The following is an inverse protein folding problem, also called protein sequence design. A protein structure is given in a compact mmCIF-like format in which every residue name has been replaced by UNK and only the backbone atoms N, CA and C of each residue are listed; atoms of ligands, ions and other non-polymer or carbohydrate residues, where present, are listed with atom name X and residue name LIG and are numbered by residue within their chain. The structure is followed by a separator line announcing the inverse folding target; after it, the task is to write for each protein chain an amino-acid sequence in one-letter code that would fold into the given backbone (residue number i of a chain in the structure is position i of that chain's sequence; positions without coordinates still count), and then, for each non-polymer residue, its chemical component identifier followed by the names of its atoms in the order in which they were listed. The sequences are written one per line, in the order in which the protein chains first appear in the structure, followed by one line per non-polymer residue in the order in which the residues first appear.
data_IF_625965589330
#
_entry.id   IF_625965589330
#
_cell.length_a   1.000
_cell.length_b   1.000
_cell.length_c   1.000
_cell.angle_alpha   90.00
_cell.angle_beta   90.00
_cell.angle_gamma   90.00
#
_symmetry.space_group_name_H-M   'P 1'
#
loop_
_entity.id
_entity.type
_entity.pdbx_description
1 polymer ?
#
# COMPACT_ATOMS: atom_id res chain seq x y z
N UNK A 1 16.26 -9.91 -8.02
CA UNK A 1 15.15 -9.08 -8.01
C UNK A 1 14.00 -9.65 -6.97
N UNK A 2 12.96 -9.53 -7.30
CA UNK A 2 11.49 -9.62 -6.45
C UNK A 2 11.57 -11.39 -6.41
N UNK A 3 11.56 -11.78 -7.45
CA UNK A 3 11.24 -13.60 -7.32
C UNK A 3 12.56 -14.29 -6.96
N UNK A 4 13.44 -13.56 -7.23
CA UNK A 4 14.47 -14.67 -6.15
C UNK A 4 14.55 -14.24 -4.38
N UNK A 5 14.07 -12.93 -4.04
CA UNK A 5 13.58 -12.64 -2.94
C UNK A 5 12.29 -13.73 -2.27
N UNK A 6 11.53 -13.65 -3.14
CA UNK A 6 10.55 -14.75 -3.00
C UNK A 6 10.53 -16.03 -2.84
N UNK A 7 11.86 -16.45 -3.69
CA UNK A 7 12.42 -18.15 -3.07
C UNK A 7 13.03 -18.18 -2.15
N UNK A 8 13.87 -16.47 -1.39
CA UNK A 8 14.72 -16.87 -0.64
C UNK A 8 13.74 -16.43 0.64
N UNK A 9 12.71 -16.04 0.80
CA UNK A 9 11.17 -16.09 1.55
C UNK A 9 10.58 -17.54 1.64
N UNK A 10 10.42 -17.95 1.03
CA UNK A 10 9.92 -19.48 1.00
C UNK A 10 10.92 -20.32 1.85
N UNK A 11 12.20 -20.27 1.74
CA UNK A 11 13.11 -21.37 2.30
C UNK A 11 13.68 -20.60 3.76
N UNK A 12 13.76 -19.48 3.61
CA UNK A 12 14.79 -18.80 5.20
C UNK A 12 13.73 -17.74 5.79
N UNK A 13 12.46 -17.34 5.56
CA UNK A 13 11.50 -16.48 5.89
C UNK A 13 10.12 -17.05 5.60
N UNK A 14 10.01 -18.57 6.43
CA UNK A 14 8.54 -19.17 6.03
C UNK A 14 7.21 -17.64 6.46
N UNK A 15 7.55 -17.53 8.14
CA UNK A 15 6.28 -16.73 8.63
C UNK A 15 6.20 -14.79 7.63
N UNK A 16 7.41 -14.49 7.10
CA UNK A 16 7.03 -13.54 6.01
C UNK A 16 6.43 -14.09 4.50
N UNK A 17 6.95 -15.11 4.45
CA UNK A 17 6.43 -15.90 3.32
C UNK A 17 5.12 -15.83 3.27
N UNK A 18 4.75 -16.29 4.45
CA UNK A 18 2.96 -17.00 4.76
C UNK A 18 2.15 -15.29 4.85
N UNK A 19 3.09 -14.19 4.98
CA UNK A 19 2.17 -12.64 5.28
C UNK A 19 2.20 -12.21 3.67
N UNK A 20 2.98 -12.40 2.84
CA UNK A 20 3.02 -12.23 1.36
C UNK A 20 1.57 -12.69 1.20
N UNK A 21 1.46 -14.29 1.41
CA UNK A 21 0.76 -15.00 0.87
C UNK A 21 -1.03 -14.35 1.12
N UNK A 22 -0.49 -14.12 2.72
CA UNK A 22 -2.25 -13.45 3.14
C UNK A 22 -2.41 -12.42 2.60
N UNK A 23 -1.56 -11.45 2.23
CA UNK A 23 -1.44 -10.11 1.63
C UNK A 23 -2.47 -10.14 0.14
N UNK A 24 -1.96 -11.36 -0.35
CA UNK A 24 -2.70 -11.54 -1.72
C UNK A 24 -4.15 -11.81 -1.73
N UNK A 25 -4.65 -12.68 -0.31
CA UNK A 25 -6.21 -13.05 -0.41
C UNK A 25 -6.56 -11.69 -0.70
N UNK A 26 -6.47 -10.40 -0.64
CA UNK A 26 -7.53 -9.20 -0.75
C UNK A 26 -7.55 -9.47 -2.15
N UNK A 27 -7.08 -9.91 -2.81
CA UNK A 27 -7.48 -10.41 -4.66
C UNK A 27 -8.22 -11.54 -4.64
N UNK A 28 -9.45 -11.86 -4.47
CA UNK A 28 -10.08 -12.57 -4.20
C UNK A 28 -10.26 -14.28 -4.99
N UNK A 29 -9.63 -13.95 -6.22
CA UNK A 29 -9.45 -14.60 -7.32
C UNK A 29 -8.17 -15.68 -7.42
N UNK A 30 -6.84 -14.95 -6.46
CA UNK A 30 -5.91 -16.44 -6.13
C UNK A 30 -6.44 -16.64 -5.33
N UNK A 31 -5.51 -18.08 -5.24
CA UNK A 31 -5.51 -18.96 -4.73
C UNK A 31 -3.99 -19.28 -3.61
N UNK A 32 -3.52 -19.19 -4.67
CA UNK A 32 -1.63 -19.01 -3.69
C UNK A 32 -0.85 -18.62 -5.37
N UNK A 33 0.37 -18.21 -4.97
CA UNK A 33 1.42 -17.83 -5.70
C UNK A 33 2.51 -19.50 -5.19
N UNK A 34 3.12 -19.97 -6.57
CA UNK A 34 3.77 -21.21 -6.49
C UNK A 34 5.00 -20.53 -7.51
N UNK A 35 6.48 -20.62 -6.46
CA UNK A 35 7.68 -19.95 -6.92
C UNK A 35 8.27 -21.53 -7.72
N UNK A 36 8.69 -21.21 -8.95
CA UNK A 36 9.30 -22.36 -9.61
C UNK A 36 10.65 -22.99 -9.32
N UNK A 37 11.33 -23.67 -9.44
CA UNK A 37 12.31 -24.43 -8.68
C UNK A 37 12.96 -24.55 -10.27
N UNK A 38 12.37 -24.48 -11.33
CA UNK A 38 12.89 -25.17 -12.49
C UNK A 38 14.12 -25.19 -13.66
N UNK A 39 14.26 -23.55 -13.12
CA UNK A 39 15.16 -23.10 -14.19
C UNK A 39 16.24 -22.17 -12.89
N UNK A 40 17.53 -22.32 -13.41
CA UNK A 40 18.43 -21.34 -12.37
C UNK A 40 18.69 -19.88 -13.41
N UNK A 41 18.59 -19.56 -14.23
CA UNK A 41 18.46 -18.46 -15.00
C UNK A 41 17.14 -17.42 -15.23
N UNK A 42 15.74 -18.50 -14.90
CA UNK A 42 15.05 -17.82 -15.29
C UNK A 42 13.47 -18.12 -13.81
N UNK A 43 13.72 -17.58 -12.62
CA UNK A 43 12.85 -17.50 -11.31
C UNK A 43 11.29 -17.46 -11.80
N UNK A 44 10.38 -18.45 -12.36
CA UNK A 44 9.34 -17.96 -12.45
C UNK A 44 7.94 -18.01 -11.45
N UNK A 45 7.23 -16.88 -11.24
CA UNK A 45 6.33 -16.84 -10.37
C UNK A 45 4.76 -17.10 -11.36
N UNK A 46 4.39 -18.68 -10.41
CA UNK A 46 3.03 -19.20 -11.00
C UNK A 46 1.99 -18.45 -10.08
N UNK A 47 0.65 -18.23 -10.34
CA UNK A 47 -0.32 -17.81 -9.64
C UNK A 47 -1.34 -18.26 -10.27
N UNK A 48 -2.22 -19.35 -8.99
CA UNK A 48 -3.18 -20.16 -8.41
C UNK A 48 -4.19 -20.01 -8.97
N UNK A 49 -5.30 -19.34 -9.81
CA UNK A 49 -6.64 -19.09 -10.37
C UNK A 49 -7.01 -19.37 -9.51
N UNK A 50 -8.32 -19.72 -7.99
CA UNK A 50 -9.27 -20.02 -7.77
C UNK A 50 -10.54 -20.38 -8.44
N UNK A 51 -10.86 -19.82 -9.55
CA UNK A 51 -12.16 -19.94 -9.94
C UNK A 51 -11.49 -20.41 -11.53
N UNK A 52 -10.33 -21.24 -11.31
CA UNK A 52 -10.08 -21.42 -13.36
C UNK A 52 -8.86 -22.74 -12.97
N UNK A 53 -8.89 -23.14 -11.23
CA UNK A 53 -8.24 -24.55 -11.34
C UNK A 53 -6.73 -24.31 -11.88
N UNK A 54 -6.38 -23.42 -12.44
CA UNK A 54 -5.08 -23.56 -13.02
C UNK A 54 -4.38 -22.27 -12.94
N UNK A 55 -2.76 -22.87 -12.90
CA UNK A 55 -1.58 -21.86 -13.07
C UNK A 55 -1.62 -21.09 -13.95
N UNK A 56 -1.56 -19.52 -13.68
CA UNK A 56 -1.27 -18.70 -14.58
C UNK A 56 0.18 -17.91 -14.70
N UNK A 57 0.80 -17.59 -15.49
CA UNK A 57 2.15 -17.05 -15.34
C UNK A 57 1.98 -15.50 -14.98
N UNK A 58 2.88 -15.10 -14.14
CA UNK A 58 3.04 -13.95 -13.78
C UNK A 58 2.91 -12.70 -14.51
N UNK A 59 3.82 -13.32 -15.83
CA UNK A 59 3.48 -11.84 -16.95
C UNK A 59 2.20 -12.16 -17.29
N UNK A 60 1.42 -12.74 -17.47
CA UNK A 60 0.03 -12.44 -17.86
C UNK A 60 -0.73 -12.00 -16.54
N UNK A 61 -0.42 -11.71 -14.96
CA UNK A 61 -1.21 -11.03 -14.58
C UNK A 61 -1.35 -9.44 -14.39
N UNK A 62 -2.69 -9.11 -13.86
CA UNK A 62 -2.35 -7.73 -13.78
C UNK A 62 -1.18 -6.65 -13.29
N UNK A 63 -1.11 -5.32 -13.20
CA UNK A 63 -0.40 -4.88 -12.97
C UNK A 63 -0.49 -4.70 -11.77
N UNK A 64 -1.80 -4.18 -11.41
CA UNK A 64 -2.10 -3.76 -10.00
C UNK A 64 -2.02 -5.21 -8.61
N UNK A 65 -1.62 -6.38 -9.57
CA UNK A 65 -1.43 -7.67 -8.78
C UNK A 65 -0.33 -7.70 -8.54
N UNK A 66 1.09 -7.26 -9.28
CA UNK A 66 2.20 -7.28 -9.32
C UNK A 66 2.82 -6.21 -8.16
N UNK A 67 2.02 -4.87 -8.59
CA UNK A 67 2.42 -4.18 -7.39
C UNK A 67 2.00 -4.57 -6.02
N UNK A 68 0.88 -5.08 -5.50
CA UNK A 68 0.70 -5.48 -4.18
C UNK A 68 1.36 -6.46 -3.77
N UNK A 69 2.04 -7.62 -4.86
CA UNK A 69 2.94 -8.56 -4.61
C UNK A 69 4.41 -7.89 -3.71
N UNK A 70 4.86 -6.84 -5.07
CA UNK A 70 5.97 -5.96 -4.70
C UNK A 70 6.22 -5.84 -3.22
N UNK A 71 4.82 -4.84 -3.37
CA UNK A 71 5.07 -3.80 -1.64
C UNK A 71 4.92 -5.20 -0.78
N UNK A 72 3.86 -5.95 -0.96
CA UNK A 72 4.31 -7.16 0.83
C UNK A 72 5.50 -8.15 0.66
N UNK A 73 5.97 -8.17 -0.61
CA UNK A 73 7.57 -8.77 0.07
C UNK A 73 8.54 -7.33 0.47
N UNK A 74 8.12 -6.23 -0.04
CA UNK A 74 9.19 -5.02 0.33
C UNK A 74 8.83 -5.12 1.51
N UNK A 75 7.63 -5.17 2.49
CA UNK A 75 7.39 -4.46 3.18
C UNK A 75 7.50 -6.25 4.41
N UNK A 76 7.24 -7.26 4.19
CA UNK A 76 7.46 -8.65 5.34
C UNK A 76 8.85 -8.94 5.20
N UNK A 77 9.88 -9.18 4.20
CA UNK A 77 11.10 -9.45 4.36
C UNK A 77 12.19 -8.57 4.85
N UNK A 78 13.01 -9.42 6.09
CA UNK A 78 14.34 -9.21 6.45
C UNK A 78 15.13 -8.61 5.55
N UNK A 79 15.37 -8.84 4.63
CA UNK A 79 16.46 -8.58 3.46
C UNK A 79 16.15 -7.18 2.23
N UNK A 80 15.13 -6.50 2.67
CA UNK A 80 14.14 -5.17 2.74
C UNK A 80 14.94 -4.50 3.24
N UNK A 81 15.52 -3.09 3.09
CA UNK A 81 15.62 -1.91 3.44
C UNK A 81 14.36 -1.95 4.87
N UNK A 82 14.65 -1.14 6.11
CA UNK A 82 13.74 -0.59 6.96
C UNK A 82 13.68 0.30 7.07
N UNK A 83 13.64 1.18 6.20
CA UNK A 83 13.45 2.74 5.71
C UNK A 83 13.48 3.04 4.03
N UNK A 84 12.45 3.14 3.52
CA UNK A 84 12.19 3.74 1.98
C UNK A 84 10.84 4.58 1.41
N UNK A 85 10.90 4.57 0.50
CA UNK A 85 10.00 5.93 -0.18
C UNK A 85 9.15 5.23 -1.39
N UNK A 86 8.38 5.16 -1.49
CA UNK A 86 7.10 4.55 -2.59
C UNK A 86 6.45 6.07 -3.05
N UNK A 87 6.65 6.11 -4.45
CA UNK A 87 5.75 6.92 -4.91
C UNK A 87 4.23 6.32 -5.88
N UNK A 88 3.20 6.94 -5.72
CA UNK A 88 2.35 6.67 -6.31
C UNK A 88 1.54 5.23 -5.71
N UNK A 89 1.75 5.24 -4.12
CA UNK A 89 1.21 3.72 -4.38
C UNK A 89 0.00 3.13 -4.15
N UNK A 90 -0.74 3.72 -4.87
CA UNK A 90 -1.96 3.52 -5.48
C UNK A 90 -2.02 3.48 -7.04
N UNK A 91 -1.01 3.22 -7.76
CA UNK A 91 -0.54 2.97 -9.09
C UNK A 91 -1.54 1.39 -9.14
N UNK A 92 -2.81 1.62 -10.08
CA UNK A 92 -3.23 0.45 -11.07
C UNK A 92 -4.07 -0.35 -10.21
N UNK A 93 -4.45 0.12 -9.34
CA UNK A 93 -5.40 0.00 -8.15
C UNK A 93 -6.73 0.36 -7.73
N UNK A 94 -7.85 -0.52 -7.58
CA UNK A 94 -8.74 0.38 -7.59
C UNK A 94 -9.23 0.96 -6.31
N UNK A 95 -10.09 1.50 -5.72
CA UNK A 95 -10.25 2.54 -4.43
C UNK A 95 -10.20 1.69 -3.34
N UNK A 96 -11.23 0.40 -3.49
CA UNK A 96 -11.77 -0.41 -2.64
C UNK A 96 -10.31 -1.30 -2.32
N UNK A 97 -9.41 -1.31 -3.32
CA UNK A 97 -8.40 -2.22 -2.96
C UNK A 97 -7.21 -1.19 -2.24
N UNK A 98 -7.01 -0.08 -2.76
CA UNK A 98 -6.43 0.99 -2.50
C UNK A 98 -6.71 1.23 -0.68
N UNK A 99 -7.97 1.10 0.25
CA UNK A 99 -7.86 1.04 1.02
C UNK A 99 -8.05 -0.07 2.37
N UNK A 100 -7.75 -1.19 1.40
CA UNK A 100 -7.16 -2.62 2.35
C UNK A 100 -6.10 -2.98 2.38
N UNK A 101 -5.23 -2.48 1.01
CA UNK A 101 -3.83 -2.57 0.89
C UNK A 101 -3.57 -1.58 1.69
N UNK A 102 -3.46 -0.20 2.40
CA UNK A 102 -2.60 0.45 2.82
C UNK A 102 -2.80 0.39 4.38
N UNK A 103 -4.12 -0.20 5.13
CA UNK A 103 -4.44 -1.01 6.25
C UNK A 103 -3.27 -2.24 6.67
N UNK A 104 -3.53 -3.22 5.49
CA UNK A 104 -2.36 -4.53 5.53
C UNK A 104 -0.94 -4.07 5.19
N UNK A 105 -0.21 -2.74 4.49
CA UNK A 105 0.54 -2.50 4.86
C UNK A 105 1.00 -1.74 6.40
N UNK A 106 0.18 -1.13 6.78
CA UNK A 106 0.87 -0.11 8.20
C UNK A 106 1.14 -1.47 8.99
N UNK A 107 -0.44 -2.24 8.96
CA UNK A 107 0.25 -3.71 10.00
C UNK A 107 1.80 -4.20 10.03
N UNK A 108 1.91 -4.55 8.58
CA UNK A 108 3.24 -5.43 8.33
C UNK A 108 4.35 -4.39 8.71
N UNK A 109 4.44 -2.79 8.54
CA UNK A 109 5.55 -1.97 8.45
C UNK A 109 5.88 -2.27 9.74
N UNK A 110 4.70 -2.36 11.05
CA UNK A 110 4.87 -1.94 12.45
C UNK A 110 5.46 -3.13 12.76
N UNK A 111 4.71 -4.59 12.56
CA UNK A 111 5.46 -5.83 12.78
C UNK A 111 6.75 -5.82 12.66
N UNK A 112 6.86 -5.33 11.41
CA UNK A 112 8.80 -5.48 10.88
C UNK A 112 9.84 -3.89 11.16
N UNK A 113 8.72 -3.83 11.92
CA UNK A 113 9.72 -2.38 12.66
C UNK A 113 10.62 -1.66 11.00
N UNK A 114 9.43 -1.17 10.19
CA UNK A 114 9.79 -0.65 9.21
C UNK A 114 9.16 1.22 8.96
N UNK A 115 10.18 1.55 8.41
CA UNK A 115 9.66 3.38 8.59
C UNK A 115 9.43 3.70 7.02
N UNK A 116 8.07 3.92 6.71
CA UNK A 116 7.99 4.05 5.04
C UNK A 116 7.22 5.64 4.72
N UNK A 117 7.73 6.01 3.63
CA UNK A 117 7.23 7.35 2.98
C UNK A 117 6.45 6.95 2.12
N UNK A 118 4.92 7.31 2.18
CA UNK A 118 4.46 6.81 0.87
C UNK A 118 3.76 8.38 0.22
N UNK A 119 3.32 8.13 -1.48
CA UNK A 119 2.55 9.65 -1.46
C UNK A 119 1.97 8.60 -2.87
N UNK A 120 0.66 9.76 -2.75
CA UNK A 120 -0.70 8.84 -3.28
C UNK A 120 -1.48 10.83 -3.75
N UNK A 121 -1.80 10.23 -4.43
CA UNK A 121 -3.04 10.81 -5.09
C UNK A 121 -4.33 10.79 -4.63
N UNK A 122 -4.79 9.24 -4.26
CA UNK A 122 -5.64 8.57 -4.35
C UNK A 122 -6.49 9.13 -2.97
N UNK A 123 -7.88 9.20 -2.92
CA UNK A 123 -8.36 9.59 -1.41
C UNK A 123 -8.62 8.47 -0.93
N UNK A 124 -8.82 7.24 -0.94
CA UNK A 124 -9.10 5.94 -0.49
C UNK A 124 -8.30 5.63 0.18
N UNK A 125 -6.80 5.97 -0.25
CA UNK A 125 -5.82 5.87 1.02
C UNK A 125 -6.29 6.41 1.79
N UNK A 126 -6.16 7.42 2.02
CA UNK A 126 -6.47 8.26 3.63
C UNK A 126 -7.28 7.67 4.48
N UNK A 127 -8.49 6.94 3.83
CA UNK A 127 -9.32 6.52 4.60
C UNK A 127 -9.12 4.93 5.47
N UNK A 128 -7.59 4.61 5.04
CA UNK A 128 -7.15 3.43 5.59
C UNK A 128 -6.15 3.99 6.68
N UNK A 129 -5.63 5.13 7.20
CA UNK A 129 -5.08 5.73 7.95
C UNK A 129 -5.62 6.01 9.08
N UNK A 130 -5.04 5.76 10.58
CA UNK A 130 -5.81 5.83 12.23
C UNK A 130 -4.82 7.40 11.83
N UNK A 131 -5.34 8.45 12.38
CA UNK A 131 -4.10 9.57 12.27
C UNK A 131 -4.34 9.66 14.19
N UNK A 132 -5.06 8.84 15.05
CA UNK A 132 -5.02 8.83 16.74
C UNK A 132 -3.37 7.87 17.01
N UNK A 133 -3.35 7.19 15.61
CA UNK A 133 -2.25 6.38 16.86
C UNK A 133 -1.04 8.13 15.75
N UNK A 134 -0.06 7.80 16.59
CA UNK A 134 1.26 8.59 16.43
C UNK A 134 2.51 8.07 15.42
N UNK A 135 2.31 6.60 15.16
CA UNK A 135 3.11 5.69 14.35
C UNK A 135 2.75 6.16 12.31
N UNK A 136 1.55 6.62 12.74
CA UNK A 136 0.49 7.10 11.63
C UNK A 136 0.65 8.50 10.96
N UNK A 137 1.37 9.04 10.33
CA UNK A 137 1.22 10.45 10.09
C UNK A 137 0.98 10.68 8.15
N UNK A 138 -0.01 11.42 8.04
CA UNK A 138 -0.29 12.41 7.22
C UNK A 138 0.10 13.99 7.19
N UNK A 139 1.07 13.72 5.67
CA UNK A 139 1.61 15.16 5.11
C UNK A 139 0.51 15.68 4.02
N UNK A 140 0.13 17.08 4.07
CA UNK A 140 0.07 17.70 3.11
C UNK A 140 1.20 18.25 2.25
N UNK A 141 1.47 18.29 0.89
CA UNK A 141 2.55 18.88 0.74
C UNK A 141 1.80 20.33 -0.21
N UNK A 142 2.24 21.90 -0.58
CA UNK A 142 1.74 22.70 -1.05
C UNK A 142 2.59 23.79 -1.34
N UNK A 143 2.47 24.37 -2.29
CA UNK A 143 3.17 25.77 -2.49
C UNK A 143 2.52 27.26 -1.62
N UNK A 144 3.16 27.72 -0.95
CA UNK A 144 3.22 28.76 -0.89
C UNK A 144 3.11 30.30 -1.50
N UNK A 145 2.38 31.33 -1.60
CA UNK A 145 2.56 32.79 -2.19
C UNK A 145 3.54 33.23 -2.43
N UNK A 146 5.35 32.56 -2.22
CA UNK A 146 6.32 32.93 -2.69
C UNK A 146 6.58 31.92 -3.40
N UNK A 147 6.06 30.73 -3.87
CA UNK A 147 6.50 29.80 -4.69
C UNK A 147 7.15 28.55 -3.99
N UNK A 148 7.33 28.85 -2.42
CA UNK A 148 8.17 27.87 -2.10
C UNK A 148 7.23 26.18 -1.50
N UNK A 149 7.93 25.07 -1.68
CA UNK A 149 7.15 24.03 -1.26
C UNK A 149 7.36 23.48 0.53
N UNK A 150 5.99 24.10 1.10
CA UNK A 150 5.66 23.59 2.35
C UNK A 150 5.40 22.27 2.51
N UNK A 151 5.68 22.15 3.53
CA UNK A 151 4.90 20.24 4.57
C UNK A 151 4.06 21.15 5.83
N UNK A 152 3.10 20.18 5.45
CA UNK A 152 2.00 20.51 6.81
C UNK A 152 1.66 19.20 7.26
N UNK A 153 1.81 18.77 8.78
CA UNK A 153 1.46 18.01 9.39
C UNK A 153 -0.52 18.19 9.62
N UNK A 154 -1.03 17.12 8.88
CA UNK A 154 -2.49 16.46 9.42
C UNK A 154 -2.71 16.24 10.43
N UNK A 155 -3.54 16.42 11.28
CA UNK A 155 -3.51 15.72 12.85
C UNK A 155 -5.33 15.69 12.97
N UNK A 156 -5.85 14.95 13.81
CA UNK A 156 -7.71 14.76 14.31
C UNK A 156 -7.87 16.12 14.72
N UNK A 157 -6.99 16.92 15.17
CA UNK A 157 -7.77 18.43 15.46
C UNK A 157 -7.92 19.27 14.26
N UNK A 158 -7.27 18.92 13.14
CA UNK A 158 -7.57 19.45 11.43
C UNK A 158 -8.77 18.98 11.03
N UNK A 159 -9.47 18.21 11.45
CA UNK A 159 -10.68 16.92 11.30
C UNK A 159 -11.52 17.60 12.32
N UNK A 160 -11.56 18.16 13.65
CA UNK A 160 -12.41 18.01 14.48
C UNK A 160 -13.27 19.59 14.12
N UNK A 161 -13.40 20.52 12.77
CA UNK A 161 -14.14 21.29 12.46
C UNK A 161 -15.70 21.17 12.97
N UNK A 162 -16.92 21.53 13.72
CA UNK A 162 -17.62 20.73 13.68
C UNK A 162 -19.01 21.23 12.87
N UNK A 163 -19.21 19.66 12.14
CA UNK A 163 -20.20 19.58 11.33
C UNK A 163 -21.70 20.03 11.54
N UNK A 164 -22.42 20.81 10.72
CA UNK A 164 -23.76 21.14 11.10
C UNK A 164 -24.88 19.49 11.78
N UNK A 165 -24.10 18.41 11.42
CA UNK A 165 -24.89 17.48 11.87
C UNK A 165 -24.11 16.34 12.58
N UNK A 166 -23.30 16.88 13.93
CA UNK A 166 -21.90 16.12 14.36
C UNK A 166 -21.69 14.90 13.70
N UNK A 167 -21.83 14.31 12.46
CA UNK A 167 -20.52 13.30 11.81
C UNK A 167 -19.21 13.81 11.53
N UNK A 168 -18.37 12.40 12.44
CA UNK A 168 -17.25 12.95 11.75
C UNK A 168 -17.10 12.24 10.59
N UNK A 169 -16.36 13.38 9.41
CA UNK A 169 -15.59 12.88 8.17
C UNK A 169 -14.94 12.52 7.98
N UNK A 170 -15.12 10.96 6.72
CA UNK A 170 -13.64 10.44 6.29
C UNK A 170 -12.70 11.40 6.00
N UNK A 171 -11.52 10.81 6.05
CA UNK A 171 -10.43 11.80 5.53
C UNK A 171 -10.47 11.73 4.09
N UNK A 172 -11.02 10.79 3.33
CA UNK A 172 -11.15 11.13 1.68
C UNK A 172 -12.56 12.18 1.67
N UNK A 173 -13.12 11.92 2.55
CA UNK A 173 -13.92 12.83 2.18
C UNK A 173 -13.51 14.74 2.75
N UNK A 174 -13.04 14.66 3.67
CA UNK A 174 -12.24 16.01 3.88
C UNK A 174 -11.62 16.77 2.86
N UNK A 175 -10.76 15.51 2.46
CA UNK A 175 -9.87 15.68 1.31
C UNK A 175 -10.64 16.21 -0.02
N UNK A 176 -11.39 15.32 -0.71
CA UNK A 176 -12.64 15.86 -1.96
C UNK A 176 -13.28 17.57 -1.78
N UNK A 177 -13.57 17.87 -0.08
CA UNK A 177 -14.29 18.86 0.13
C UNK A 177 -12.71 19.86 -0.13
N UNK A 178 -11.58 19.55 -0.17
CA UNK A 178 -10.83 20.73 0.26
C UNK A 178 -10.31 21.35 1.54
N UNK A 179 -10.95 20.69 2.38
CA UNK A 179 -10.77 20.97 3.99
C UNK A 179 -9.42 20.88 4.15
N UNK A 180 -8.41 19.66 3.79
CA UNK A 180 -7.16 19.47 4.32
C UNK A 180 -6.39 20.36 3.47
N UNK A 181 -6.48 21.12 2.44
CA UNK A 181 -5.91 21.57 1.21
C UNK A 181 -4.94 20.27 0.53
N UNK A 182 -4.19 21.11 -0.20
CA UNK A 182 -3.55 20.10 -1.02
C UNK A 182 -3.92 19.75 -2.40
N UNK A 183 -5.19 20.43 -2.78
CA UNK A 183 -6.29 20.42 -4.00
C UNK A 183 -5.59 21.69 -4.63
N UNK A 184 -5.50 21.90 -5.97
CA UNK A 184 -5.67 23.29 -6.99
C UNK A 184 -6.51 24.09 -6.57
N UNK A 185 -6.28 25.44 -6.53
CA UNK A 185 -7.25 26.74 -6.35
C UNK A 185 -7.69 26.78 -7.26
N UNK A 186 -7.74 26.66 -8.52
CA UNK A 186 -8.24 27.36 -9.65
C UNK A 186 -8.33 26.28 -10.93
N UNK A 187 -9.60 25.84 -10.41
CA UNK A 187 -10.29 25.11 -11.45
C UNK A 187 -11.34 25.53 -11.86
#
# INVERSE_FOLDING_TARGET
GLFKLLKIMQTHEEESFKEVCQTLEMFQWVEKIVVDDTSYNEQKVKIVDRFMGREIDHRSANEGFLFVLFYAVLFSSKYTPDFFAIDNIDASLNPKLCRVLIKKLIEIAKKNNKQVFVTTHNPAILDGLNLNDDSERLFKVERNDDGATQLKRIGVDDLRKPKRNGQVLRLSEAFMRGLLGGLPTNF
#
